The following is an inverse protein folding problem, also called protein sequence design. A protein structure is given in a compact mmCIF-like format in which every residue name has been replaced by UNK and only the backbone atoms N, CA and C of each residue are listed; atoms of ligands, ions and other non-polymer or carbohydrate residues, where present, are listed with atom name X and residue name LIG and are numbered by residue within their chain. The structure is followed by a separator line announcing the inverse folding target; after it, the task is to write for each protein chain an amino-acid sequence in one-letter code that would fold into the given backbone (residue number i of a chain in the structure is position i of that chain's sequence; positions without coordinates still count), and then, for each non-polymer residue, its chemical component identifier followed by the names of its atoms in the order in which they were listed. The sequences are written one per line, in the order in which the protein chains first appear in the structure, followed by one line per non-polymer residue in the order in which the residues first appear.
data_IF_404745775745
#
_entry.id   IF_404745775745
#
_cell.length_a   1.000
_cell.length_b   1.000
_cell.length_c   1.000
_cell.angle_alpha   90.00
_cell.angle_beta   90.00
_cell.angle_gamma   90.00
#
_symmetry.space_group_name_H-M   'P 1'
#
loop_
_entity.id
_entity.type
_entity.pdbx_description
1 polymer ?
#
# COMPACT_ATOMS: atom_id res chain seq x y z
N UNK A 1 4.05 -9.14 66.88
CA UNK A 1 3.51 -8.74 65.28
C UNK A 1 4.01 -7.32 64.91
N UNK A 2 5.05 -7.11 63.91
CA UNK A 2 4.83 -6.19 62.97
C UNK A 2 5.31 -4.92 63.52
N UNK A 3 6.14 -4.13 62.29
CA UNK A 3 6.87 -4.17 60.93
C UNK A 3 7.29 -2.69 61.26
N UNK A 4 8.74 -2.84 60.67
CA UNK A 4 9.73 -1.46 60.36
C UNK A 4 9.12 -0.89 59.39
N UNK A 5 9.51 0.52 59.25
CA UNK A 5 9.97 1.53 57.94
C UNK A 5 10.75 2.25 58.40
N UNK A 6 11.92 2.26 57.79
CA UNK A 6 12.70 3.52 57.43
C UNK A 6 11.90 3.91 56.03
N UNK A 7 13.02 5.32 55.63
CA UNK A 7 13.15 5.76 54.07
C UNK A 7 13.01 7.53 54.24
N UNK A 8 13.73 7.91 54.30
CA UNK A 8 15.44 8.67 53.59
C UNK A 8 15.11 9.14 52.05
N UNK A 9 14.72 10.18 52.36
CA UNK A 9 16.12 11.08 51.06
C UNK A 9 16.31 10.56 50.02
N UNK A 10 15.83 11.71 49.06
CA UNK A 10 17.22 11.61 48.16
C UNK A 10 16.57 11.78 46.64
N UNK A 11 16.91 12.53 45.59
CA UNK A 11 17.02 13.86 45.31
C UNK A 11 17.02 13.74 43.95
N UNK A 12 16.60 15.05 43.38
CA UNK A 12 16.27 15.26 41.59
C UNK A 12 18.04 15.25 40.67
N UNK A 13 17.54 14.47 39.63
CA UNK A 13 18.45 14.73 39.14
C UNK A 13 17.56 14.43 37.44
N UNK A 14 16.84 15.11 37.09
CA UNK A 14 16.12 15.25 35.75
C UNK A 14 17.00 15.46 35.11
N UNK A 15 18.54 14.88 34.99
CA UNK A 15 18.80 15.26 33.20
C UNK A 15 18.36 14.66 31.99
N UNK A 16 18.01 16.21 31.30
CA UNK A 16 17.53 16.27 30.04
C UNK A 16 18.02 15.72 28.60
N UNK A 17 17.45 14.64 28.18
CA UNK A 17 18.15 13.70 27.34
C UNK A 17 17.01 14.35 25.75
N UNK A 18 17.23 15.57 25.52
CA UNK A 18 16.26 16.09 24.29
C UNK A 18 17.75 15.74 22.98
N UNK A 19 17.67 14.23 22.68
CA UNK A 19 18.10 13.79 21.62
C UNK A 19 17.61 14.59 20.80
N UNK A 20 18.29 15.42 19.98
CA UNK A 20 17.44 15.21 18.70
C UNK A 20 17.59 14.46 17.45
N UNK A 21 16.91 13.68 17.19
CA UNK A 21 16.87 13.10 16.54
C UNK A 21 16.45 13.68 15.41
N UNK A 22 17.05 14.20 14.25
CA UNK A 22 16.73 15.11 13.27
C UNK A 22 17.13 13.92 12.03
N UNK A 23 15.64 13.51 12.15
CA UNK A 23 15.70 12.39 11.40
C UNK A 23 15.25 13.14 9.93
N UNK A 24 15.74 13.92 9.20
CA UNK A 24 16.02 14.03 7.58
C UNK A 24 15.09 12.72 7.29
N UNK A 25 13.86 12.23 7.27
CA UNK A 25 13.14 11.72 6.33
C UNK A 25 13.19 12.65 5.19
N UNK A 26 14.53 12.59 4.53
CA UNK A 26 14.60 12.70 2.78
C UNK A 26 13.47 11.76 2.36
N UNK A 27 12.04 12.16 2.63
CA UNK A 27 11.14 11.38 1.88
C UNK A 27 11.83 10.84 0.64
N UNK A 28 11.95 9.94 0.20
CA UNK A 28 11.73 9.26 -0.99
C UNK A 28 10.45 9.75 -1.66
N UNK A 29 11.23 10.13 -2.76
CA UNK A 29 9.27 10.96 -3.76
C UNK A 29 9.88 9.26 -4.13
N UNK A 30 8.12 8.65 -4.00
CA UNK A 30 8.14 7.88 -4.50
C UNK A 30 6.92 8.12 -5.75
N UNK A 31 8.09 7.78 -6.80
CA UNK A 31 7.33 8.20 -8.16
C UNK A 31 6.60 7.22 -8.77
N UNK A 32 5.45 8.40 -8.58
CA UNK A 32 4.45 6.83 -8.98
C UNK A 32 4.89 6.36 -10.54
N UNK A 33 4.72 5.09 -10.73
CA UNK A 33 4.87 4.52 -12.18
C UNK A 33 3.43 4.55 -12.56
N UNK A 34 3.48 4.61 -13.92
CA UNK A 34 1.84 4.83 -14.42
C UNK A 34 2.27 4.06 -15.96
N UNK A 35 1.67 2.97 -16.11
CA UNK A 35 1.56 2.06 -17.07
C UNK A 35 0.52 2.29 -18.34
N UNK A 36 1.41 2.74 -19.61
CA UNK A 36 0.50 3.24 -20.28
C UNK A 36 -0.05 2.63 -21.37
N UNK A 37 -1.34 2.73 -21.79
CA UNK A 37 -2.11 2.13 -23.11
C UNK A 37 -2.79 2.85 -23.73
N UNK A 38 -2.99 2.40 -25.53
CA UNK A 38 -3.88 2.66 -26.19
C UNK A 38 -5.18 3.31 -25.93
N UNK A 39 -5.69 4.53 -25.95
CA UNK A 39 -7.24 4.93 -25.13
C UNK A 39 -8.25 3.93 -25.51
N UNK A 40 -9.14 3.44 -24.33
CA UNK A 40 -10.17 3.00 -24.65
C UNK A 40 -11.27 3.32 -23.45
N UNK A 41 -12.59 3.19 -23.97
CA UNK A 41 -13.40 3.57 -22.99
C UNK A 41 -13.40 2.99 -21.41
N UNK A 42 -13.98 4.03 -20.62
CA UNK A 42 -13.23 3.53 -19.41
C UNK A 42 -13.95 2.87 -18.73
N UNK A 43 -15.12 2.06 -19.27
CA UNK A 43 -15.79 1.01 -18.57
C UNK A 43 -15.27 -0.10 -19.24
N UNK A 44 -14.66 -0.24 -20.57
CA UNK A 44 -13.66 -1.47 -21.06
C UNK A 44 -12.56 -1.76 -20.15
N UNK A 45 -11.88 -0.73 -19.85
CA UNK A 45 -10.52 -0.44 -18.98
C UNK A 45 -10.67 -1.30 -17.17
N UNK A 46 -12.05 -0.67 -17.07
CA UNK A 46 -12.58 -1.37 -15.87
C UNK A 46 -12.59 -2.75 -16.03
N UNK A 47 -13.41 -2.75 -16.91
CA UNK A 47 -13.90 -4.31 -17.18
C UNK A 47 -12.47 -5.45 -17.47
N UNK A 48 -11.42 -4.97 -17.95
CA UNK A 48 -10.67 -5.55 -18.52
C UNK A 48 -9.72 -6.02 -17.26
N UNK A 49 -9.11 -5.26 -16.48
CA UNK A 49 -8.50 -4.81 -15.20
C UNK A 49 -8.76 -5.89 -13.94
N UNK A 50 -10.84 -5.99 -14.05
CA UNK A 50 -11.42 -6.51 -13.38
C UNK A 50 -10.96 -8.12 -13.79
N UNK A 51 -11.21 -8.37 -14.94
CA UNK A 51 -10.96 -9.57 -15.93
C UNK A 51 -9.55 -10.21 -15.33
N UNK A 52 -8.45 -9.06 -15.51
CA UNK A 52 -7.26 -9.68 -15.37
C UNK A 52 -6.78 -10.04 -13.72
N UNK A 53 -7.37 -9.52 -12.97
CA UNK A 53 -6.77 -9.47 -11.55
C UNK A 53 -7.97 -10.91 -11.30
N UNK A 54 -8.96 -11.00 -11.49
CA UNK A 54 -10.06 -12.46 -11.76
C UNK A 54 -9.18 -13.84 -11.70
N UNK A 55 -9.33 -13.03 -13.02
CA UNK A 55 -8.16 -15.12 -13.53
C UNK A 55 -6.91 -15.09 -13.17
N UNK A 56 -6.05 -14.17 -12.88
CA UNK A 56 -4.86 -14.23 -11.94
C UNK A 56 -5.23 -14.97 -10.42
N UNK A 57 -6.46 -15.13 -9.86
CA UNK A 57 -6.58 -15.41 -8.52
C UNK A 57 -7.27 -13.98 -7.59
N UNK A 58 -6.76 -12.92 -7.59
CA UNK A 58 -7.22 -11.58 -6.85
C UNK A 58 -8.62 -11.39 -6.96
N UNK A 59 -9.35 -11.16 -5.65
CA UNK A 59 -10.68 -10.36 -5.23
C UNK A 59 -10.58 -9.25 -5.85
N UNK A 60 -11.82 -8.90 -6.87
CA UNK A 60 -11.63 -7.72 -7.00
C UNK A 60 -12.51 -6.54 -6.79
N UNK A 61 -12.58 -5.53 -5.58
CA UNK A 61 -13.21 -4.88 -5.44
C UNK A 61 -13.86 -3.34 -6.00
N UNK A 62 -14.47 -3.04 -6.19
CA UNK A 62 -15.23 -1.79 -7.16
C UNK A 62 -14.54 -0.66 -5.77
N UNK A 63 -14.37 0.51 -5.82
CA UNK A 63 -14.47 1.63 -4.93
C UNK A 63 -14.79 2.43 -4.90
N UNK A 64 -14.04 3.54 -6.92
CA UNK A 64 -14.95 4.26 -7.37
C UNK A 64 -15.31 3.99 -8.97
N UNK A 65 -15.58 4.47 -9.53
CA UNK A 65 -15.84 4.11 -11.19
C UNK A 65 -14.32 4.24 -11.99
N UNK A 66 -13.21 4.95 -11.39
CA UNK A 66 -11.43 4.63 -12.09
C UNK A 66 -11.01 4.03 -10.70
N UNK A 67 -11.62 3.42 -9.95
CA UNK A 67 -10.21 3.10 -8.65
C UNK A 67 -11.04 1.70 -8.26
N UNK A 68 -10.40 0.43 -8.08
CA UNK A 68 -10.38 -0.76 -7.44
C UNK A 68 -9.00 -1.05 -6.45
N UNK A 69 -9.90 -1.80 -5.43
CA UNK A 69 -9.22 -2.49 -4.24
C UNK A 69 -8.82 -4.45 -4.83
N UNK A 70 -7.78 -4.68 -5.38
CA UNK A 70 -6.90 -5.96 -5.78
C UNK A 70 -6.63 -7.13 -4.02
N UNK A 71 -6.99 -7.93 -3.96
CA UNK A 71 -6.69 -8.87 -2.48
C UNK A 71 -6.77 -10.09 -2.90
N UNK A 72 -5.27 -10.72 -2.58
CA UNK A 72 -5.32 -12.13 -2.96
C UNK A 72 -4.23 -12.68 -1.30
N UNK A 73 -4.63 -13.75 -0.92
CA UNK A 73 -4.08 -14.31 -0.28
C UNK A 73 -3.45 -15.68 -0.88
N UNK A 74 -2.16 -15.30 -0.32
CA UNK A 74 -0.89 -16.58 -0.53
C UNK A 74 -0.25 -17.10 1.01
N UNK A 75 0.12 -18.39 0.72
CA UNK A 75 0.63 -18.38 2.15
C UNK A 75 0.13 -18.36 3.80
N UNK A 76 -1.19 -17.74 3.95
CA UNK A 76 -2.04 -17.28 5.04
C UNK A 76 -1.51 -15.69 4.86
N UNK A 77 -1.31 -15.39 4.46
CA UNK A 77 -1.01 -13.43 3.97
C UNK A 77 -1.90 -13.35 2.88
N UNK A 78 -2.63 -11.79 3.15
CA UNK A 78 -2.93 -11.27 2.18
C UNK A 78 -2.41 -10.07 1.88
N UNK A 79 -2.17 -9.54 1.09
CA UNK A 79 -1.33 -9.07 -0.15
C UNK A 79 -3.22 -7.64 -0.50
N UNK A 80 -2.73 -6.55 -0.76
CA UNK A 80 -3.87 -5.87 -0.84
C UNK A 80 -3.13 -4.37 -1.54
N UNK A 81 -3.84 -4.16 -3.10
CA UNK A 81 -3.31 -3.40 -3.91
C UNK A 81 -4.36 -2.45 -4.41
N UNK A 82 -3.77 -1.50 -4.26
CA UNK A 82 -5.40 0.00 -5.18
C UNK A 82 -4.54 0.42 -6.56
N UNK A 83 -5.73 -0.12 -7.51
CA UNK A 83 -5.29 0.15 -8.76
C UNK A 83 -6.33 1.08 -8.92
N UNK A 84 -5.64 2.22 -9.01
CA UNK A 84 -6.05 3.71 -10.25
C UNK A 84 -5.90 3.85 -11.48
N UNK A 85 -6.99 3.91 -12.35
CA UNK A 85 -7.12 3.76 -13.68
C UNK A 85 -7.60 4.99 -14.65
N UNK A 86 -7.72 5.28 -15.89
CA UNK A 86 -8.22 5.97 -16.81
C UNK A 86 -8.27 5.18 -18.42
N UNK A 87 -8.55 6.12 -19.29
CA UNK A 87 -8.84 5.49 -20.97
C UNK A 87 -7.51 5.22 -21.15
N UNK A 88 -6.44 5.35 -20.70
CA UNK A 88 -5.23 5.15 -21.40
C UNK A 88 -3.88 4.88 -20.39
N UNK A 89 -4.56 4.66 -18.80
CA UNK A 89 -3.24 4.57 -18.16
C UNK A 89 -3.86 3.80 -17.09
N UNK A 90 -2.77 3.00 -16.54
CA UNK A 90 -3.25 2.43 -14.91
C UNK A 90 -2.22 2.77 -13.95
N UNK A 91 -2.20 2.43 -12.69
CA UNK A 91 -0.82 2.85 -11.61
C UNK A 91 -1.54 1.37 -10.44
N UNK A 92 -0.40 0.81 -9.64
CA UNK A 92 -0.96 0.06 -8.79
C UNK A 92 0.02 0.47 -7.31
N UNK A 93 -0.60 0.57 -6.37
CA UNK A 93 -0.29 1.13 -5.15
C UNK A 93 -1.02 -0.23 -3.86
N UNK A 94 0.72 -1.03 -2.89
CA UNK A 94 1.95 -0.41 -3.35
C UNK A 94 1.77 -1.52 -5.23
N UNK A 95 3.22 -1.78 -6.18
CA UNK A 95 3.35 -2.13 -6.31
C UNK A 95 3.56 -3.70 -6.50
N UNK A 96 3.23 -4.29 -7.57
CA UNK A 96 3.04 -5.90 -7.16
C UNK A 96 3.39 -6.47 -8.78
N UNK A 97 4.11 -6.90 -9.83
CA UNK A 97 4.44 -7.48 -10.50
C UNK A 97 3.48 -8.06 -11.30
N UNK A 98 3.20 -9.45 -10.26
CA UNK A 98 2.39 -10.39 -10.73
C UNK A 98 1.36 -9.74 -11.23
N UNK A 99 0.57 -8.71 -10.57
CA UNK A 99 -0.99 -8.28 -11.07
C UNK A 99 -0.59 -7.55 -11.62
N UNK A 100 0.61 -6.54 -12.14
CA UNK A 100 0.88 -5.89 -13.28
C UNK A 100 0.87 -7.12 -14.38
N UNK A 101 1.89 -7.47 -14.94
CA UNK A 101 2.21 -8.31 -16.13
C UNK A 101 1.02 -8.69 -15.84
N UNK A 102 -0.50 -9.65 -15.35
CA UNK A 102 -1.81 -9.89 -15.57
C UNK A 102 -2.22 -8.73 -16.63
N UNK A 103 -2.62 -7.59 -15.99
CA UNK A 103 -3.42 -6.57 -16.31
C UNK A 103 -3.04 -6.14 -17.87
N UNK A 104 -1.31 -6.08 -18.05
CA UNK A 104 -0.83 -5.97 -18.98
C UNK A 104 -0.85 -6.76 -20.15
N UNK A 105 -0.88 -8.05 -19.98
CA UNK A 105 -0.80 -9.14 -20.60
C UNK A 105 -2.52 -9.03 -20.82
N UNK A 106 -3.95 -8.77 -20.55
CA UNK A 106 -4.95 -8.42 -20.23
C UNK A 106 -5.45 -7.22 -21.59
N UNK A 107 -4.75 -5.89 -21.31
CA UNK A 107 -4.58 -4.67 -22.26
C UNK A 107 -4.00 -4.87 -23.29
N UNK A 108 -3.63 -6.01 -23.78
CA UNK A 108 -2.38 -6.48 -24.89
C UNK A 108 -1.23 -5.41 -24.96
N UNK A 109 -0.43 -5.13 -24.43
CA UNK A 109 0.67 -4.20 -24.05
C UNK A 109 2.17 -5.22 -23.93
#
# INVERSE_FOLDING_TARGET
MKKNLTISLVFLLSTLFFSACSTTTQGDIKSINYTHFKQRPLKKVHKLIVQAGQEDGWRMTEFKENELIAEKTENGKTKAVTITFSQNYFHLSPEDDDLEDAIENKLEL
#
